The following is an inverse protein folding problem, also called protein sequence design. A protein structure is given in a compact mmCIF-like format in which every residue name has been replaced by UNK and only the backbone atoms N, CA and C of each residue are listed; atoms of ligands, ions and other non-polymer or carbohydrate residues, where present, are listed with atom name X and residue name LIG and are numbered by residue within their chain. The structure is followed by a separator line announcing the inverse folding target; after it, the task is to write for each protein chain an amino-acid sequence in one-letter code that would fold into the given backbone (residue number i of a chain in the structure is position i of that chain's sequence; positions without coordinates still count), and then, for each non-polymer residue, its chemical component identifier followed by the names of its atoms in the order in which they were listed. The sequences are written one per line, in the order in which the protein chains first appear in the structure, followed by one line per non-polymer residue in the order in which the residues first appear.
data_IF_843396817093
#
_entry.id   IF_843396817093
#
_cell.length_a   1.000
_cell.length_b   1.000
_cell.length_c   1.000
_cell.angle_alpha   90.00
_cell.angle_beta   90.00
_cell.angle_gamma   90.00
#
_symmetry.space_group_name_H-M   'P 1'
#
loop_
_entity.id
_entity.type
_entity.pdbx_description
1 polymer ?
#
# COMPACT_ATOMS: atom_id res chain seq x y z
N UNK A 1 -12.70 -3.87 25.05
CA UNK A 1 -12.42 -3.26 23.63
C UNK A 1 -11.34 -2.14 23.53
N UNK A 2 -10.87 -1.86 25.14
CA UNK A 2 -9.77 -0.85 25.48
C UNK A 2 -7.95 -0.90 25.16
N UNK A 3 -7.47 -2.23 24.33
CA UNK A 3 -6.64 -2.39 23.92
C UNK A 3 -6.28 -2.72 22.53
N UNK A 4 -7.11 -2.27 21.41
CA UNK A 4 -6.80 -2.46 20.03
C UNK A 4 -6.52 -1.57 19.65
N UNK A 5 -6.57 -0.31 19.62
CA UNK A 5 -5.85 0.58 19.05
C UNK A 5 -4.40 0.73 19.25
N UNK A 6 -4.20 0.27 20.69
CA UNK A 6 -2.45 0.50 20.99
C UNK A 6 -1.93 -0.38 20.38
N UNK A 7 -2.21 -1.60 20.32
CA UNK A 7 -1.41 -2.83 19.36
C UNK A 7 -1.46 -2.65 18.05
N UNK A 8 -2.44 -1.52 17.73
CA UNK A 8 -2.30 -1.62 16.29
C UNK A 8 -1.59 -0.44 15.92
N UNK A 9 -1.07 0.36 16.33
CA UNK A 9 -0.42 1.60 16.22
C UNK A 9 1.27 1.09 16.19
N UNK A 10 1.12 -0.11 17.58
CA UNK A 10 2.77 -0.59 17.39
C UNK A 10 2.88 -1.59 16.63
N UNK A 11 1.95 -2.34 15.68
CA UNK A 11 2.06 -3.41 14.60
C UNK A 11 2.56 -2.21 13.60
N UNK A 12 2.08 -1.36 13.41
CA UNK A 12 1.95 0.05 12.11
C UNK A 12 3.71 0.17 11.95
N UNK A 13 4.47 0.16 13.28
CA UNK A 13 6.02 0.54 13.30
C UNK A 13 6.28 -0.42 13.38
N UNK A 14 5.82 -1.66 13.64
CA UNK A 14 7.18 -3.18 13.23
C UNK A 14 6.96 -2.74 12.16
N UNK A 15 6.04 -3.22 11.18
CA UNK A 15 5.96 -3.09 9.78
C UNK A 15 6.46 -2.36 8.94
N UNK A 16 6.17 -0.97 9.82
CA UNK A 16 7.26 -0.02 8.72
C UNK A 16 8.91 -0.16 9.04
N UNK A 17 9.19 -0.43 10.19
CA UNK A 17 10.62 -0.67 10.72
C UNK A 17 11.06 -2.16 9.72
N UNK A 18 10.66 -3.42 9.72
CA UNK A 18 10.79 -4.08 8.96
C UNK A 18 11.28 -4.15 7.70
N UNK A 19 9.92 -3.40 7.27
CA UNK A 19 9.86 -2.96 5.15
C UNK A 19 11.15 -1.97 4.86
N UNK A 20 11.20 -1.21 5.77
CA UNK A 20 12.63 0.07 5.88
C UNK A 20 13.92 -0.69 5.78
N UNK A 21 14.13 -1.65 6.52
CA UNK A 21 15.41 -2.62 6.84
C UNK A 21 15.37 -3.64 5.89
N UNK A 22 14.24 -3.84 4.97
CA UNK A 22 14.77 -4.75 4.06
C UNK A 22 15.25 -4.11 2.76
N UNK A 23 14.58 -2.69 2.39
CA UNK A 23 14.93 -1.83 1.69
C UNK A 23 16.27 -1.19 1.59
N UNK A 24 16.66 -1.23 2.87
CA UNK A 24 17.80 -0.60 3.19
C UNK A 24 18.95 -2.17 2.56
N UNK A 25 18.74 -2.89 3.19
CA UNK A 25 19.37 -3.94 2.78
C UNK A 25 19.73 -4.25 1.09
N UNK A 26 18.41 -4.00 0.48
CA UNK A 26 18.38 -4.04 -1.02
C UNK A 26 19.76 -3.06 -1.83
N UNK A 27 19.51 -1.73 -1.04
CA UNK A 27 20.23 -0.62 -1.83
C UNK A 27 21.97 -0.76 -1.32
N UNK A 28 22.28 -1.33 -0.06
CA UNK A 28 23.52 -2.11 0.29
C UNK A 28 23.68 -3.02 -0.62
N UNK A 29 22.94 -4.38 -0.77
CA UNK A 29 23.40 -5.16 -2.15
C UNK A 29 23.84 -4.62 -3.11
N UNK A 30 22.71 -3.27 -3.58
CA UNK A 30 23.22 -3.48 -4.85
C UNK A 30 24.52 -2.06 -4.85
N UNK A 31 24.95 -1.44 -3.66
CA UNK A 31 25.76 -0.77 -4.01
C UNK A 31 27.14 -1.69 -3.65
N UNK A 32 27.23 -2.64 -2.83
CA UNK A 32 28.30 -3.84 -2.87
C UNK A 32 28.54 -3.90 -4.29
N UNK A 33 27.44 -4.54 -5.34
CA UNK A 33 27.87 -5.38 -6.68
C UNK A 33 28.18 -4.21 -7.57
N UNK A 34 27.55 -3.17 -7.39
CA UNK A 34 27.88 -1.68 -8.60
C UNK A 34 28.97 -1.40 -8.28
N UNK A 35 30.09 -1.00 -6.87
CA UNK A 35 30.87 -0.35 -6.57
C UNK A 35 30.98 0.88 -6.88
N UNK A 36 31.97 1.75 -6.98
CA UNK A 36 32.16 2.97 -6.69
C UNK A 36 31.24 3.75 -8.30
N UNK A 37 30.88 2.79 -9.04
CA UNK A 37 29.46 3.56 -10.46
C UNK A 37 28.43 3.89 -10.21
N UNK A 38 27.78 3.54 -8.77
CA UNK A 38 26.85 3.79 -8.04
C UNK A 38 25.89 5.45 -8.47
N UNK A 39 27.19 6.50 -8.10
CA UNK A 39 25.97 7.60 -8.79
C UNK A 39 26.38 8.31 -9.56
N UNK A 40 26.87 7.56 -11.08
CA UNK A 40 26.45 8.18 -12.26
C UNK A 40 24.83 7.87 -13.12
N UNK A 41 25.22 6.32 -12.79
CA UNK A 41 24.00 5.75 -13.70
C UNK A 41 23.24 4.89 -12.88
N UNK A 42 22.02 5.86 -11.88
CA UNK A 42 20.51 5.26 -11.40
C UNK A 42 19.41 4.46 -12.07
N UNK A 43 19.89 2.85 -12.06
CA UNK A 43 19.27 2.13 -12.96
C UNK A 43 17.63 2.73 -12.40
N UNK A 44 16.70 2.13 -13.07
CA UNK A 44 15.08 2.07 -13.47
C UNK A 44 14.90 1.70 -11.93
N UNK A 45 15.40 0.15 -11.99
CA UNK A 45 15.00 -0.25 -10.74
C UNK A 45 14.69 0.11 -9.29
N UNK A 46 16.03 0.83 -9.67
CA UNK A 46 16.05 1.76 -7.92
C UNK A 46 14.82 3.21 -7.63
N UNK A 47 15.14 3.76 -8.82
CA UNK A 47 13.52 4.91 -8.65
C UNK A 47 12.66 4.09 -8.24
N UNK A 48 12.62 3.24 -8.77
CA UNK A 48 11.01 2.56 -8.83
C UNK A 48 10.52 1.99 -7.26
N UNK A 49 11.73 1.45 -6.86
CA UNK A 49 12.02 1.08 -5.31
C UNK A 49 11.75 2.31 -4.43
N UNK A 50 12.42 3.58 -4.96
CA UNK A 50 12.38 4.89 -4.32
C UNK A 50 10.91 5.36 -3.85
N UNK A 51 10.14 5.13 -5.28
CA UNK A 51 8.66 5.47 -5.55
C UNK A 51 7.71 4.65 -4.41
N UNK A 52 8.07 3.52 -4.67
CA UNK A 52 7.42 2.19 -3.62
C UNK A 52 8.01 2.30 -2.41
N UNK A 53 9.02 3.07 -1.60
CA UNK A 53 8.71 3.13 -0.43
C UNK A 53 7.96 4.19 0.01
N UNK A 54 8.27 5.64 -0.80
CA UNK A 54 6.94 6.43 -0.64
C UNK A 54 5.60 6.17 -0.79
N UNK A 55 5.11 5.52 -1.56
CA UNK A 55 3.71 4.97 -1.56
C UNK A 55 3.21 4.28 -0.39
N UNK A 56 4.75 3.20 0.48
CA UNK A 56 4.02 2.51 1.40
C UNK A 56 4.38 2.96 2.73
N UNK A 57 5.23 4.32 2.70
CA UNK A 57 5.17 5.41 3.67
C UNK A 57 3.76 5.91 4.05
N UNK A 58 2.97 5.99 2.88
CA UNK A 58 1.77 6.73 2.50
C UNK A 58 1.10 6.03 3.53
N UNK A 59 0.70 4.83 3.04
CA UNK A 59 -0.30 3.59 3.27
C UNK A 59 0.20 3.19 5.06
N UNK A 60 1.25 3.11 5.40
CA UNK A 60 1.51 3.14 6.96
C UNK A 60 0.96 4.45 7.79
N UNK A 61 1.25 5.25 7.31
CA UNK A 61 0.93 6.87 7.70
C UNK A 61 -0.74 6.66 7.66
N UNK A 62 -1.57 6.45 6.50
CA UNK A 62 -2.59 6.24 6.52
C UNK A 62 -3.42 5.45 7.86
N UNK A 63 -3.14 4.48 7.82
CA UNK A 63 -3.13 3.46 8.46
C UNK A 63 -3.28 4.06 10.15
N UNK A 64 -2.12 4.16 10.53
CA UNK A 64 -1.77 5.16 11.63
C UNK A 64 -2.70 6.46 12.04
N UNK A 65 -3.12 6.85 11.05
CA UNK A 65 -3.90 8.02 11.22
C UNK A 65 -5.56 7.24 11.43
N UNK A 66 -5.46 6.43 11.14
CA UNK A 66 -6.90 5.58 11.14
C UNK A 66 -6.95 5.28 12.66
N UNK A 67 -6.05 4.46 12.90
CA UNK A 67 -6.42 3.80 14.43
C UNK A 67 -6.01 4.53 15.40
N UNK A 68 -5.63 5.93 15.23
CA UNK A 68 -5.65 7.27 16.04
C UNK A 68 -6.73 7.80 16.20
N UNK A 69 -7.47 7.80 15.31
CA UNK A 69 -8.80 8.76 15.09
C UNK A 69 -9.96 7.56 15.51
N UNK A 70 -9.51 6.45 15.22
CA UNK A 70 -10.61 5.33 16.55
C UNK A 70 -10.00 5.14 17.60
N UNK A 71 -8.91 5.58 18.12
CA UNK A 71 -9.07 4.85 19.79
C UNK A 71 -9.36 6.38 20.27
N UNK A 72 -9.33 7.95 19.57
CA UNK A 72 -9.59 9.13 20.58
C UNK A 72 -11.07 9.14 20.25
N UNK A 73 -11.91 8.73 19.40
CA UNK A 73 -13.41 8.76 19.18
C UNK A 73 -14.36 7.88 19.76
N UNK A 74 -15.22 8.22 20.34
CA UNK A 74 -16.30 8.06 21.76
C UNK A 74 -17.27 7.58 20.73
N UNK A 75 -17.31 6.61 20.31
CA UNK A 75 -18.40 6.21 19.21
C UNK A 75 -19.98 5.61 19.84
N UNK A 76 -20.06 5.93 21.40
CA UNK A 76 -21.25 6.46 22.16
C UNK A 76 -21.87 7.60 22.41
N UNK A 77 -21.30 8.52 22.52
CA UNK A 77 -21.81 9.84 22.63
C UNK A 77 -21.48 11.10 21.27
N UNK A 78 -21.53 10.22 19.84
CA UNK A 78 -21.06 11.21 18.57
C UNK A 78 -22.67 11.79 17.72
N UNK A 79 -22.61 13.24 17.78
CA UNK A 79 -23.56 13.84 17.73
C UNK A 79 -23.67 13.58 15.97
N UNK A 80 -24.73 13.51 15.41
CA UNK A 80 -25.01 13.22 14.10
C UNK A 80 -23.98 13.88 12.83
N UNK A 81 -24.08 15.46 13.24
CA UNK A 81 -22.95 15.86 12.46
C UNK A 81 -21.37 15.74 12.38
N UNK A 82 -21.22 15.13 13.74
CA UNK A 82 -19.78 14.35 13.99
C UNK A 82 -19.41 13.09 13.03
N UNK A 83 -20.40 12.52 13.39
CA UNK A 83 -20.67 10.88 12.86
C UNK A 83 -20.17 11.12 11.19
N UNK A 84 -20.83 12.08 10.36
CA UNK A 84 -20.55 11.99 8.74
C UNK A 84 -19.27 12.69 8.59
N UNK A 85 -18.65 13.12 9.63
CA UNK A 85 -17.58 13.72 9.26
C UNK A 85 -16.42 12.91 9.48
N UNK A 86 -16.33 12.02 10.74
CA UNK A 86 -15.58 10.98 11.33
C UNK A 86 -15.62 9.96 10.32
N UNK A 87 -16.78 9.84 9.53
CA UNK A 87 -16.29 8.52 8.77
C UNK A 87 -16.43 8.79 7.27
N UNK A 88 -15.75 9.63 6.83
CA UNK A 88 -15.97 10.14 5.75
C UNK A 88 -14.14 10.38 5.86
N UNK A 89 -13.64 11.15 6.83
CA UNK A 89 -12.03 10.73 7.23
C UNK A 89 -11.81 9.93 7.30
N UNK A 90 -12.50 8.50 7.66
CA UNK A 90 -12.01 7.00 8.06
C UNK A 90 -11.88 6.23 6.80
N UNK A 91 -12.93 6.40 6.39
CA UNK A 91 -13.46 5.87 4.50
C UNK A 91 -12.00 6.38 3.67
N UNK A 92 -12.01 7.60 3.31
CA UNK A 92 -10.94 8.30 2.84
C UNK A 92 -9.23 7.52 3.29
N UNK A 93 -9.27 7.38 4.19
CA UNK A 93 -7.74 7.01 5.18
C UNK A 93 -7.71 5.44 4.90
N UNK A 94 -9.10 4.30 4.88
CA UNK A 94 -8.72 2.93 4.66
C UNK A 94 -8.70 2.70 3.00
N UNK A 95 -9.50 3.56 2.34
CA UNK A 95 -9.53 3.72 0.82
C UNK A 95 -7.94 3.78 0.28
N UNK A 96 -7.46 5.08 0.86
CA UNK A 96 -5.70 5.25 0.90
C UNK A 96 -4.82 3.78 1.09
N UNK A 97 -4.90 3.89 2.33
CA UNK A 97 -3.86 2.89 2.73
C UNK A 97 -3.99 1.46 2.42
N UNK A 98 -5.51 0.67 1.62
CA UNK A 98 -5.59 -0.33 0.99
C UNK A 98 -4.98 -0.27 -0.35
N UNK A 99 -5.16 1.21 -1.35
CA UNK A 99 -4.79 0.81 -2.66
C UNK A 99 -3.22 1.11 -2.45
N UNK A 100 -2.84 1.80 -1.40
CA UNK A 100 -1.17 2.17 -0.91
C UNK A 100 -0.58 1.04 -0.89
N UNK A 101 -0.54 0.25 -0.43
CA UNK A 101 -0.77 -1.36 0.02
C UNK A 101 -0.28 -2.33 -0.85
N UNK A 102 -1.58 -1.99 -1.91
CA UNK A 102 -1.67 -2.95 -2.93
C UNK A 102 -0.50 -2.88 -3.96
N UNK A 103 -1.07 -1.22 -4.36
CA UNK A 103 0.43 -0.45 -5.19
C UNK A 103 1.55 -1.16 -4.52
N UNK A 104 1.59 -1.02 -3.82
CA UNK A 104 3.43 -1.33 -2.96
C UNK A 104 3.53 -2.94 -3.56
N UNK A 105 2.93 -3.44 -3.20
CA UNK A 105 2.96 -5.42 -3.12
C UNK A 105 3.06 -5.05 -4.88
N UNK A 106 2.41 -4.87 -5.84
CA UNK A 106 2.37 -4.99 -7.05
C UNK A 106 3.44 -4.38 -7.98
N UNK A 107 3.74 -2.81 -7.06
CA UNK A 107 4.93 -2.55 -7.81
C UNK A 107 6.32 -3.50 -7.10
N UNK A 108 6.52 -4.13 -6.30
CA UNK A 108 7.61 -4.78 -6.07
C UNK A 108 8.28 -5.90 -6.81
N UNK A 109 6.83 -6.80 -7.24
CA UNK A 109 7.05 -7.63 -8.71
C UNK A 109 7.34 -6.47 -9.61
N UNK A 110 6.97 -5.73 -9.92
CA UNK A 110 7.63 -5.26 -10.72
C UNK A 110 8.80 -4.49 -10.94
N UNK A 111 9.94 -4.12 -9.92
CA UNK A 111 11.42 -4.12 -9.14
C UNK A 111 11.72 -5.53 -9.73
N UNK A 112 11.55 -6.57 -9.06
CA UNK A 112 11.84 -7.25 -8.94
C UNK A 112 12.26 -8.02 -11.05
N UNK A 113 10.97 -8.06 -11.59
CA UNK A 113 10.91 -7.99 -13.02
C UNK A 113 12.25 -7.21 -13.87
N UNK A 114 12.03 -6.23 -13.53
CA UNK A 114 13.09 -5.36 -13.94
C UNK A 114 14.36 -5.48 -13.68
N UNK A 115 14.84 -5.73 -12.54
CA UNK A 115 16.17 -6.13 -11.53
C UNK A 115 16.69 -7.55 -12.28
N UNK A 116 15.58 -8.84 -12.34
CA UNK A 116 15.98 -9.55 -13.19
C UNK A 116 16.39 -10.12 -14.45
N UNK A 117 15.31 -8.55 -15.35
CA UNK A 117 15.81 -8.45 -16.72
C UNK A 117 17.31 -7.54 -16.58
N UNK A 118 17.67 -7.25 -15.73
CA UNK A 118 19.20 -6.69 -15.71
C UNK A 118 20.09 -7.74 -15.46
N UNK A 119 19.73 -8.59 -14.72
CA UNK A 119 20.32 -9.57 -14.02
C UNK A 119 21.19 -11.06 -14.83
N UNK A 120 20.27 -10.93 -15.79
CA UNK A 120 20.01 -12.36 -16.01
C UNK A 120 19.72 -12.22 -17.64
N UNK A 121 19.53 -11.55 -18.18
CA UNK A 121 18.95 -11.64 -19.67
C UNK A 121 19.80 -10.76 -20.48
N UNK A 122 20.99 -11.65 -20.87
CA UNK A 122 21.84 -11.41 -21.60
C UNK A 122 20.93 -12.20 -23.19
N UNK A 123 19.88 -12.05 -23.61
CA UNK A 123 19.46 -11.97 -24.90
C UNK A 123 18.29 -12.69 -24.93
N UNK A 124 18.71 -14.28 -24.49
CA UNK A 124 18.20 -15.68 -24.82
C UNK A 124 16.57 -15.65 -24.04
N UNK A 125 16.24 -15.36 -23.42
CA UNK A 125 14.71 -15.25 -22.24
C UNK A 125 13.76 -14.04 -22.47
N UNK A 126 14.26 -13.12 -23.66
CA UNK A 126 13.43 -11.83 -23.25
C UNK A 126 12.08 -11.96 -23.75
N UNK A 127 11.52 -12.82 -24.43
CA UNK A 127 9.93 -13.02 -24.64
C UNK A 127 9.69 -13.44 -23.63
N UNK A 128 9.98 -13.92 -22.99
CA UNK A 128 9.27 -14.93 -21.56
C UNK A 128 8.84 -13.73 -20.57
N UNK A 129 10.26 -13.11 -20.13
CA UNK A 129 10.00 -11.96 -19.74
C UNK A 129 9.18 -10.77 -20.04
N UNK A 130 9.24 -10.52 -21.20
CA UNK A 130 7.78 -9.55 -21.59
C UNK A 130 6.15 -9.90 -21.39
N UNK A 131 6.51 -11.05 -21.27
CA UNK A 131 4.87 -12.04 -21.46
C UNK A 131 4.65 -12.00 -19.65
N UNK A 132 5.82 -12.63 -19.08
CA UNK A 132 5.25 -11.79 -17.29
C UNK A 132 5.01 -10.49 -16.96
N UNK A 133 6.02 -10.06 -17.58
CA UNK A 133 5.61 -8.55 -17.42
C UNK A 133 4.01 -7.65 -17.53
N UNK A 134 4.01 -8.27 -19.29
CA UNK A 134 2.94 -8.44 -19.10
C UNK A 134 1.36 -8.62 -18.67
N UNK A 135 1.57 -9.79 -18.26
CA UNK A 135 0.73 -10.96 -16.96
C UNK A 135 0.66 -10.05 -15.78
N UNK A 136 1.74 -9.52 -14.76
CA UNK A 136 1.78 -8.71 -14.22
C UNK A 136 1.19 -7.78 -14.12
N UNK A 137 1.68 -6.33 -14.98
CA UNK A 137 0.66 -5.35 -15.06
C UNK A 137 -1.08 -5.35 -15.26
N UNK A 138 -1.30 -6.93 -16.19
CA UNK A 138 -2.63 -6.54 -16.27
C UNK A 138 -3.01 -7.16 -15.70
N UNK A 139 -2.52 -8.39 -14.48
CA UNK A 139 -3.35 -9.00 -12.81
C UNK A 139 -3.58 -7.32 -12.49
N UNK A 140 -2.68 -6.50 -12.38
CA UNK A 140 -2.44 -5.57 -11.16
C UNK A 140 -3.74 -4.18 -11.86
N UNK A 141 -4.04 -4.32 -12.60
CA UNK A 141 -5.39 -3.77 -13.73
C UNK A 141 -6.61 -4.39 -13.29
N UNK A 142 -6.75 -5.98 -13.18
CA UNK A 142 -7.80 -6.48 -12.60
C UNK A 142 -8.04 -6.43 -11.22
N UNK A 143 -7.39 -6.30 -10.42
CA UNK A 143 -6.96 -6.52 -9.36
C UNK A 143 -7.72 -4.55 -8.63
N UNK A 144 -7.01 -3.56 -9.62
CA UNK A 144 -7.38 -2.78 -9.02
C UNK A 144 -9.07 -2.79 -9.51
N UNK A 145 -9.95 -3.10 -10.53
CA UNK A 145 -10.95 -2.56 -11.29
C UNK A 145 -11.93 -3.68 -10.36
N UNK A 146 -10.96 -5.25 -9.59
CA UNK A 146 -12.25 -5.60 -8.63
C UNK A 146 -12.22 -4.58 -7.87
N UNK A 147 -11.09 -4.15 -6.79
CA UNK A 147 -11.18 -3.64 -5.54
C UNK A 147 -12.16 -2.39 -5.80
N UNK A 148 -12.40 -1.47 -6.89
CA UNK A 148 -13.08 -0.10 -7.02
C UNK A 148 -14.19 -0.54 -7.76
N UNK A 149 -14.60 -1.80 -8.05
CA UNK A 149 -15.85 -2.27 -9.20
C UNK A 149 -16.38 -3.37 -8.42
N UNK A 150 -16.04 -4.07 -7.87
CA UNK A 150 -16.77 -4.88 -6.57
C UNK A 150 -16.92 -4.62 -5.09
N UNK A 151 -15.49 -4.49 -4.76
CA UNK A 151 -15.65 -4.42 -3.31
C UNK A 151 -16.10 -2.78 -3.05
N UNK A 152 -15.07 -2.14 -3.71
CA UNK A 152 -15.81 -0.65 -3.16
C UNK A 152 -17.77 -0.25 -3.60
N UNK A 153 -18.22 -0.98 -3.65
CA UNK A 153 -19.44 -0.03 -4.84
C UNK A 153 -20.93 -1.11 -3.47
N UNK A 154 -21.53 0.00 -2.97
CA UNK A 154 -21.44 1.41 -3.59
C UNK A 154 -20.43 2.62 -2.66
N UNK A 155 -19.78 3.29 -2.84
CA UNK A 155 -18.36 4.24 -2.28
C UNK A 155 -18.86 4.98 -1.19
N UNK A 156 -20.63 5.10 -1.31
CA UNK A 156 -20.91 6.08 -0.66
C UNK A 156 -20.82 5.14 0.91
N UNK A 157 -21.15 4.16 1.39
CA UNK A 157 -21.57 3.05 2.15
C UNK A 157 -19.51 2.87 3.17
N UNK A 158 -18.55 3.27 2.46
CA UNK A 158 -17.51 3.30 2.90
C UNK A 158 -17.16 4.54 3.37
N UNK A 159 -17.79 5.90 3.19
CA UNK A 159 -17.76 6.59 4.27
C UNK A 159 -18.44 7.34 4.90
N UNK A 160 -19.25 6.09 5.22
CA UNK A 160 -20.30 6.21 6.67
C UNK A 160 -19.83 5.52 7.56
N UNK A 161 -20.13 5.63 8.81
CA UNK A 161 -19.28 5.00 10.50
C UNK A 161 -20.67 3.50 10.44
N UNK A 162 -21.91 3.92 10.40
CA UNK A 162 -22.85 2.74 10.11
C UNK A 162 -23.11 2.65 8.84
N UNK A 163 -23.10 0.99 7.83
CA UNK A 163 -23.19 1.37 6.54
C UNK A 163 -24.51 1.07 6.40
N UNK A 164 -25.83 1.93 5.92
CA UNK A 164 -26.97 1.28 4.88
C UNK A 164 -27.58 -0.01 5.21
N UNK A 165 -26.98 -0.74 5.48
CA UNK A 165 -27.59 -2.59 5.42
C UNK A 165 -27.65 -2.91 7.19
N UNK A 166 -26.53 -2.36 7.74
CA UNK A 166 -26.89 -2.15 9.18
C UNK A 166 -27.91 -1.09 9.74
N UNK A 167 -28.60 -0.27 9.07
CA UNK A 167 -29.58 0.52 9.72
C UNK A 167 -30.98 -0.20 10.14
N UNK A 168 -31.23 -0.55 10.98
CA UNK A 168 -32.85 -0.94 11.24
C UNK A 168 -33.56 -1.19 10.40
N UNK A 169 -34.50 -1.62 9.67
CA UNK A 169 -35.87 -1.38 8.82
C UNK A 169 -36.62 -0.50 10.00
N UNK A 170 -36.78 0.88 9.88
CA UNK A 170 -37.98 1.24 10.55
C UNK A 170 -39.54 0.93 9.47
#
# INVERSE_FOLDING_TARGET
MAGLPVTAKAECWIWYGLAICSVIMRFMSQYIIRKRKFLRDIPPDDIVMLVLVFIYTTAIASLYMYFEIVAETDFETITPEQDAAIGYKLGVLNILAETAIETTLWGNKCCLLILYNRLTLLGHYRKTWFTVAAFTGLAYLMVIVALYGGWCRPFSDYMELVPGNCKSPH
#
